data_IF_897444434129
#
_entry.id   IF_897444434129
#
_cell.length_a   1.000
_cell.length_b   1.000
_cell.length_c   1.000
_cell.angle_alpha   90.00
_cell.angle_beta   90.00
_cell.angle_gamma   90.00
#
_symmetry.space_group_name_H-M   'P 1'
#
loop_
_entity.id
_entity.type
_entity.pdbx_description
1 polymer ?
2 non-polymer ?
3 non-polymer ?
4 non-polymer ?
5 non-polymer ?
6 water ?
#
# COMPACT_ATOMS: atom_id res chain seq x y z
N UNK A 2 -27.70 1.33 -4.94
CA UNK A 2 -26.68 2.39 -5.00
C UNK A 2 -25.51 2.18 -4.04
N UNK A 3 -24.31 2.45 -4.56
CA UNK A 3 -23.10 2.27 -3.78
C UNK A 3 -23.11 3.16 -2.52
N UNK A 4 -22.60 2.62 -1.42
CA UNK A 4 -22.62 3.32 -0.14
C UNK A 4 -21.22 3.35 0.49
N UNK A 5 -20.87 4.53 0.97
CA UNK A 5 -19.59 4.78 1.62
C UNK A 5 -19.80 5.19 3.06
N UNK A 6 -19.12 4.49 3.95
CA UNK A 6 -19.14 4.80 5.38
C UNK A 6 -18.01 5.75 5.81
N UNK A 7 -18.35 6.77 6.58
CA UNK A 7 -17.39 7.64 7.22
C UNK A 7 -16.84 8.79 6.40
N UNK A 8 -17.71 9.51 5.66
CA UNK A 8 -17.18 10.47 4.69
C UNK A 8 -16.50 11.70 5.29
N UNK A 9 -16.67 11.91 6.59
CA UNK A 9 -16.07 13.09 7.23
C UNK A 9 -14.61 12.89 7.57
N UNK A 10 -14.14 11.65 7.48
CA UNK A 10 -12.73 11.41 7.77
C UNK A 10 -11.91 11.53 6.50
N UNK A 11 -10.61 11.60 6.66
CA UNK A 11 -9.74 11.94 5.55
C UNK A 11 -9.63 10.78 4.58
N UNK A 12 -9.30 9.61 5.10
CA UNK A 12 -9.07 8.45 4.25
C UNK A 12 -10.25 8.11 3.30
N UNK A 13 -11.51 8.16 3.79
CA UNK A 13 -12.62 7.91 2.86
C UNK A 13 -12.70 8.88 1.69
N UNK A 14 -12.19 10.09 1.86
CA UNK A 14 -12.24 11.06 0.78
C UNK A 14 -11.48 10.58 -0.48
N UNK A 15 -10.48 9.71 -0.31
CA UNK A 15 -9.79 9.14 -1.48
C UNK A 15 -10.79 8.42 -2.39
N UNK A 16 -11.72 7.69 -1.76
CA UNK A 16 -12.78 7.00 -2.46
C UNK A 16 -13.84 7.99 -2.95
N UNK A 17 -14.22 8.95 -2.12
CA UNK A 17 -15.25 9.92 -2.51
C UNK A 17 -14.86 10.71 -3.75
N UNK A 18 -13.62 11.24 -3.76
CA UNK A 18 -13.20 12.04 -4.92
C UNK A 18 -13.11 11.15 -6.18
N UNK A 19 -12.73 9.88 -6.02
CA UNK A 19 -12.66 9.01 -7.18
C UNK A 19 -14.07 8.81 -7.77
N UNK A 20 -15.04 8.56 -6.89
CA UNK A 20 -16.44 8.41 -7.28
C UNK A 20 -16.96 9.64 -8.04
N UNK A 21 -16.65 10.82 -7.51
CA UNK A 21 -17.10 12.06 -8.14
C UNK A 21 -16.37 12.31 -9.47
N UNK A 22 -15.06 12.05 -9.53
CA UNK A 22 -14.34 12.16 -10.83
C UNK A 22 -14.98 11.28 -11.91
N UNK A 23 -15.41 10.08 -11.51
CA UNK A 23 -15.96 9.08 -12.42
C UNK A 23 -17.44 9.24 -12.69
N UNK A 24 -18.06 10.25 -12.10
CA UNK A 24 -19.48 10.50 -12.27
C UNK A 24 -20.39 9.42 -11.70
N UNK A 25 -19.93 8.71 -10.67
CA UNK A 25 -20.72 7.61 -10.11
C UNK A 25 -21.63 8.04 -8.95
N UNK A 26 -22.92 7.69 -9.02
CA UNK A 26 -23.88 7.89 -7.91
C UNK A 26 -23.52 7.07 -6.66
N UNK A 27 -23.66 7.69 -5.49
CA UNK A 27 -23.34 7.01 -4.23
C UNK A 27 -24.00 7.73 -3.07
N UNK A 28 -24.09 7.05 -1.93
CA UNK A 28 -24.63 7.66 -0.71
C UNK A 28 -23.59 7.46 0.36
N UNK A 29 -23.68 8.26 1.42
CA UNK A 29 -22.71 8.13 2.47
C UNK A 29 -23.48 7.88 3.75
N UNK A 30 -22.84 7.19 4.69
CA UNK A 30 -23.41 6.85 5.98
C UNK A 30 -22.38 7.17 7.04
N UNK A 31 -22.75 8.04 8.00
CA UNK A 31 -21.84 8.48 9.07
C UNK A 31 -21.36 7.34 9.96
N UNK A 32 -20.19 7.54 10.56
CA UNK A 32 -19.68 6.60 11.55
C UNK A 32 -19.31 7.41 12.80
N UNK A 33 -19.95 7.07 13.92
CA UNK A 33 -19.77 7.83 15.15
C UNK A 33 -18.66 7.24 16.02
N UNK A 34 -17.46 7.80 15.92
CA UNK A 34 -16.32 7.31 16.69
C UNK A 34 -16.57 7.55 18.17
N UNK A 35 -17.14 8.71 18.50
CA UNK A 35 -17.34 9.11 19.89
C UNK A 35 -18.16 8.07 20.63
N UNK A 36 -19.07 7.42 19.92
CA UNK A 36 -19.84 6.36 20.54
C UNK A 36 -19.22 4.96 20.28
N UNK A 37 -18.10 4.90 19.57
CA UNK A 37 -17.46 3.61 19.32
C UNK A 37 -18.28 2.72 18.36
N UNK A 38 -19.08 3.33 17.51
CA UNK A 38 -19.81 2.60 16.49
C UNK A 38 -18.84 1.70 15.69
N UNK A 39 -17.63 2.20 15.46
CA UNK A 39 -16.65 1.50 14.64
C UNK A 39 -16.06 0.27 15.33
N UNK A 40 -16.29 0.12 16.63
CA UNK A 40 -15.77 -1.03 17.34
C UNK A 40 -16.89 -1.98 17.74
N UNK A 41 -18.10 -1.69 17.26
CA UNK A 41 -19.26 -2.55 17.52
C UNK A 41 -19.47 -3.52 16.38
N UNK A 42 -20.17 -4.65 16.64
CA UNK A 42 -20.33 -5.75 15.68
C UNK A 42 -20.91 -5.38 14.27
N UNK A 43 -21.93 -4.53 14.19
CA UNK A 43 -22.50 -4.20 12.89
C UNK A 43 -21.44 -3.65 11.94
N UNK A 44 -20.65 -2.70 12.41
CA UNK A 44 -19.66 -2.12 11.53
C UNK A 44 -18.48 -3.08 11.33
N UNK A 45 -18.14 -3.87 12.34
CA UNK A 45 -17.02 -4.78 12.18
C UNK A 45 -17.33 -5.87 11.12
N UNK A 46 -18.62 -6.10 10.86
CA UNK A 46 -19.02 -7.04 9.84
C UNK A 46 -18.76 -6.48 8.43
N UNK A 47 -18.65 -5.15 8.30
CA UNK A 47 -18.28 -4.54 7.03
C UNK A 47 -16.78 -4.34 6.92
N UNK A 48 -16.18 -3.83 8.01
CA UNK A 48 -14.76 -3.56 8.09
C UNK A 48 -14.17 -4.13 9.37
N UNK A 49 -13.51 -5.28 9.27
CA UNK A 49 -13.12 -6.09 10.43
C UNK A 49 -11.97 -5.47 11.25
N UNK A 50 -11.32 -4.44 10.72
CA UNK A 50 -10.25 -3.77 11.46
C UNK A 50 -10.78 -2.56 12.21
N UNK A 51 -12.07 -2.30 12.02
CA UNK A 51 -12.75 -1.21 12.67
C UNK A 51 -12.26 0.15 12.26
N UNK A 52 -11.90 0.32 10.98
CA UNK A 52 -11.50 1.65 10.47
C UNK A 52 -12.33 2.01 9.23
N UNK A 53 -12.35 3.30 8.92
CA UNK A 53 -13.06 3.84 7.77
C UNK A 53 -12.13 4.01 6.57
N UNK A 54 -12.65 3.88 5.35
CA UNK A 54 -14.06 3.69 4.99
C UNK A 54 -14.47 2.23 4.88
N UNK A 55 -15.78 2.01 4.71
CA UNK A 55 -16.25 0.71 4.27
C UNK A 55 -17.20 1.02 3.14
N UNK A 56 -17.11 0.23 2.06
CA UNK A 56 -17.93 0.49 0.91
C UNK A 56 -18.77 -0.72 0.59
N UNK A 57 -20.05 -0.50 0.36
CA UNK A 57 -20.94 -1.57 -0.05
C UNK A 57 -21.58 -1.24 -1.39
N UNK A 58 -21.47 -2.16 -2.34
CA UNK A 58 -22.02 -1.91 -3.66
C UNK A 58 -22.95 -3.03 -4.02
N UNK A 59 -24.21 -2.88 -3.62
CA UNK A 59 -25.17 -3.97 -3.74
C UNK A 59 -24.77 -5.06 -2.75
N UNK A 60 -24.48 -6.26 -3.25
CA UNK A 60 -24.03 -7.36 -2.37
C UNK A 60 -22.52 -7.34 -2.15
N UNK A 61 -21.80 -6.45 -2.85
CA UNK A 61 -20.35 -6.47 -2.84
C UNK A 61 -19.76 -5.52 -1.79
N UNK A 62 -18.91 -6.05 -0.90
CA UNK A 62 -18.29 -5.23 0.13
C UNK A 62 -16.82 -5.10 -0.19
N UNK A 63 -16.29 -3.89 0.00
CA UNK A 63 -14.86 -3.69 -0.17
C UNK A 63 -14.36 -2.57 0.73
N UNK A 64 -13.19 -2.79 1.32
CA UNK A 64 -12.55 -1.76 2.15
C UNK A 64 -11.06 -1.55 1.75
N UNK A 65 -10.40 -0.65 2.50
CA UNK A 65 -9.09 -0.04 2.16
C UNK A 65 -9.33 1.00 1.10
N UNK A 66 -9.09 2.25 1.48
CA UNK A 66 -9.43 3.37 0.63
C UNK A 66 -8.84 3.26 -0.78
N UNK A 67 -7.59 2.82 -0.90
CA UNK A 67 -6.99 2.74 -2.24
C UNK A 67 -7.46 1.52 -3.02
N UNK A 68 -7.82 0.45 -2.31
CA UNK A 68 -8.46 -0.68 -3.00
C UNK A 68 -9.81 -0.24 -3.60
N UNK A 69 -10.55 0.59 -2.88
CA UNK A 69 -11.81 1.10 -3.37
C UNK A 69 -11.60 1.99 -4.60
N UNK A 70 -10.60 2.87 -4.53
CA UNK A 70 -10.24 3.69 -5.69
C UNK A 70 -10.00 2.82 -6.92
N UNK A 71 -9.19 1.76 -6.79
CA UNK A 71 -8.91 0.89 -7.92
C UNK A 71 -10.20 0.21 -8.47
N UNK A 72 -11.03 -0.28 -7.54
CA UNK A 72 -12.25 -0.99 -7.90
C UNK A 72 -13.19 -0.10 -8.71
N UNK A 73 -13.40 1.12 -8.23
CA UNK A 73 -14.26 2.10 -8.88
C UNK A 73 -13.72 2.49 -10.26
N UNK A 74 -12.41 2.67 -10.32
CA UNK A 74 -11.76 3.10 -11.58
C UNK A 74 -11.77 1.97 -12.61
N UNK A 75 -11.78 0.72 -12.14
CA UNK A 75 -11.82 -0.41 -13.08
C UNK A 75 -13.25 -0.61 -13.54
N UNK A 76 -14.18 -0.66 -12.58
CA UNK A 76 -15.58 -0.90 -12.86
C UNK A 76 -16.21 0.15 -13.78
N UNK A 77 -15.79 1.41 -13.62
CA UNK A 77 -16.33 2.49 -14.42
C UNK A 77 -15.27 3.06 -15.35
N UNK A 78 -14.40 2.18 -15.81
CA UNK A 78 -13.26 2.61 -16.59
C UNK A 78 -13.66 3.41 -17.82
N UNK A 79 -14.79 3.06 -18.42
CA UNK A 79 -15.13 3.64 -19.71
C UNK A 79 -15.83 5.01 -19.62
N UNK A 80 -15.99 5.54 -18.41
CA UNK A 80 -16.59 6.85 -18.27
C UNK A 80 -15.69 7.81 -17.49
N UNK A 81 -15.84 9.10 -17.75
CA UNK A 81 -15.01 10.10 -17.08
C UNK A 81 -13.54 10.07 -17.46
N UNK A 82 -12.69 10.70 -16.65
CA UNK A 82 -11.27 10.62 -17.01
C UNK A 82 -10.82 9.19 -16.76
N UNK A 83 -9.76 8.72 -17.44
CA UNK A 83 -9.27 7.38 -17.12
C UNK A 83 -8.16 7.50 -16.12
N UNK A 84 -8.48 7.19 -14.87
CA UNK A 84 -7.60 7.45 -13.75
C UNK A 84 -6.59 6.35 -13.60
N UNK A 85 -6.67 5.37 -14.50
CA UNK A 85 -5.74 4.24 -14.52
C UNK A 85 -4.73 4.27 -15.67
N UNK A 86 -4.77 5.32 -16.48
CA UNK A 86 -3.93 5.36 -17.66
C UNK A 86 -4.53 4.50 -18.76
N UNK A 87 -3.87 4.44 -19.91
CA UNK A 87 -4.38 3.63 -21.01
C UNK A 87 -3.69 2.25 -21.09
N UNK A 88 -2.37 2.21 -20.91
CA UNK A 88 -1.64 0.96 -21.09
C UNK A 88 -1.30 0.27 -19.76
N UNK A 89 -0.74 -0.94 -19.86
CA UNK A 89 -0.22 -1.69 -18.73
C UNK A 89 0.95 -0.95 -18.05
N UNK A 90 1.82 -0.36 -18.86
CA UNK A 90 2.94 0.41 -18.33
C UNK A 90 2.43 1.62 -17.60
N UNK A 91 1.44 2.29 -18.19
CA UNK A 91 0.78 3.40 -17.53
C UNK A 91 0.26 2.98 -16.17
N UNK A 92 -0.45 1.85 -16.14
CA UNK A 92 -1.06 1.46 -14.91
C UNK A 92 -0.01 1.09 -13.85
N UNK A 93 1.11 0.52 -14.31
CA UNK A 93 2.22 0.22 -13.44
C UNK A 93 2.73 1.47 -12.72
N UNK A 94 2.80 2.59 -13.42
CA UNK A 94 3.26 3.83 -12.79
C UNK A 94 2.20 4.34 -11.79
N UNK A 95 0.92 4.12 -12.07
CA UNK A 95 -0.12 4.52 -11.13
C UNK A 95 -0.01 3.70 -9.84
N UNK A 96 0.23 2.41 -9.99
CA UNK A 96 0.40 1.53 -8.85
C UNK A 96 1.63 1.91 -8.04
N UNK A 97 2.70 2.23 -8.73
CA UNK A 97 3.98 2.62 -8.10
C UNK A 97 3.77 3.81 -7.16
N UNK A 98 3.23 4.89 -7.70
CA UNK A 98 3.02 6.08 -6.89
C UNK A 98 1.88 5.96 -5.86
N UNK A 99 0.93 5.05 -6.10
CA UNK A 99 -0.11 4.74 -5.13
C UNK A 99 0.52 4.09 -3.90
N UNK A 100 1.46 3.18 -4.15
CA UNK A 100 2.16 2.50 -3.07
C UNK A 100 3.12 3.44 -2.35
N UNK A 101 3.73 4.37 -3.10
CA UNK A 101 4.57 5.41 -2.51
C UNK A 101 3.72 6.26 -1.58
N UNK A 102 2.52 6.64 -2.04
CA UNK A 102 1.62 7.38 -1.15
C UNK A 102 1.32 6.58 0.13
N UNK A 103 1.01 5.30 -0.02
CA UNK A 103 0.62 4.47 1.12
C UNK A 103 1.79 4.16 2.07
N UNK A 104 2.96 3.80 1.55
CA UNK A 104 4.07 3.28 2.38
C UNK A 104 5.07 4.35 2.83
N UNK A 105 5.12 5.46 2.13
CA UNK A 105 6.21 6.41 2.26
C UNK A 105 5.77 7.83 2.53
N UNK A 106 4.81 8.32 1.74
CA UNK A 106 4.28 9.66 1.94
C UNK A 106 3.36 9.76 3.16
N UNK A 107 2.36 8.89 3.25
CA UNK A 107 1.33 9.00 4.31
C UNK A 107 1.79 8.77 5.77
N UNK A 108 2.67 7.76 6.02
CA UNK A 108 2.97 7.49 7.43
C UNK A 108 3.56 8.68 8.22
N UNK A 109 4.55 9.40 7.68
CA UNK A 109 4.91 10.58 8.49
C UNK A 109 3.82 11.67 8.52
N UNK A 110 3.06 11.82 7.44
CA UNK A 110 2.01 12.84 7.44
C UNK A 110 0.87 12.45 8.40
N UNK A 111 0.64 11.15 8.55
CA UNK A 111 -0.34 10.67 9.51
C UNK A 111 0.11 11.05 10.91
N UNK A 112 1.41 10.91 11.15
CA UNK A 112 1.96 11.28 12.44
C UNK A 112 1.74 12.74 12.80
N UNK A 113 2.01 13.61 11.82
CA UNK A 113 1.78 15.04 12.00
C UNK A 113 0.30 15.30 12.29
N UNK A 114 -0.57 14.60 11.57
CA UNK A 114 -2.01 14.76 11.75
C UNK A 114 -2.47 14.36 13.16
N UNK A 115 -2.08 13.18 13.61
CA UNK A 115 -2.42 12.71 14.94
C UNK A 115 -1.90 13.65 16.04
N UNK A 116 -0.68 14.17 15.89
CA UNK A 116 -0.09 14.91 17.00
C UNK A 116 -0.34 16.41 16.97
N UNK A 117 -0.66 16.97 15.80
CA UNK A 117 -0.90 18.39 15.75
C UNK A 117 -2.42 18.64 15.82
N UNK A 118 -3.19 17.87 15.03
CA UNK A 118 -4.65 18.05 14.96
C UNK A 118 -5.49 17.36 16.05
N UNK A 119 -5.06 16.18 16.50
CA UNK A 119 -5.84 15.40 17.46
C UNK A 119 -5.16 15.11 18.81
N UNK A 120 -4.46 16.10 19.37
CA UNK A 120 -3.86 15.92 20.69
C UNK A 120 -4.26 17.05 21.62
N UNK A 128 3.94 15.11 21.90
CA UNK A 128 5.25 14.60 21.50
C UNK A 128 5.98 15.53 20.52
N UNK A 129 6.79 16.45 21.04
CA UNK A 129 7.45 17.42 20.16
C UNK A 129 8.54 16.81 19.25
N UNK A 130 9.21 15.76 19.73
CA UNK A 130 10.33 15.14 19.01
C UNK A 130 9.83 14.38 17.79
N UNK A 131 8.81 13.57 17.99
CA UNK A 131 8.19 12.79 16.91
C UNK A 131 7.64 13.70 15.81
N UNK A 132 7.19 14.90 16.19
CA UNK A 132 6.71 15.88 15.23
C UNK A 132 7.83 16.37 14.33
N UNK A 133 8.96 16.74 14.95
CA UNK A 133 10.14 17.18 14.22
C UNK A 133 10.64 16.09 13.28
N UNK A 134 10.74 14.87 13.79
CA UNK A 134 11.26 13.75 13.01
C UNK A 134 10.36 13.45 11.82
N UNK A 135 9.05 13.43 12.04
CA UNK A 135 8.11 13.12 10.97
C UNK A 135 8.05 14.21 9.89
N UNK A 136 8.23 15.47 10.30
CA UNK A 136 8.30 16.59 9.35
C UNK A 136 9.51 16.50 8.46
N UNK A 137 10.64 16.16 9.07
CA UNK A 137 11.89 15.95 8.35
C UNK A 137 11.75 14.78 7.37
N UNK A 138 11.07 13.72 7.79
CA UNK A 138 10.94 12.54 6.95
C UNK A 138 10.09 12.88 5.73
N UNK A 139 9.00 13.61 5.98
CA UNK A 139 8.09 14.03 4.92
C UNK A 139 8.77 15.03 3.97
N UNK A 140 9.63 15.89 4.52
CA UNK A 140 10.38 16.84 3.70
C UNK A 140 11.32 16.12 2.72
N UNK A 141 11.93 15.02 3.17
CA UNK A 141 12.75 14.21 2.29
C UNK A 141 11.92 13.56 1.18
N UNK A 142 10.73 13.09 1.54
CA UNK A 142 9.81 12.54 0.57
C UNK A 142 9.44 13.60 -0.47
N UNK A 143 9.06 14.78 0.00
CA UNK A 143 8.70 15.87 -0.88
C UNK A 143 9.82 16.32 -1.82
N UNK A 144 11.08 16.22 -1.38
CA UNK A 144 12.21 16.60 -2.24
C UNK A 144 12.30 15.70 -3.46
N UNK A 145 12.00 14.43 -3.26
CA UNK A 145 11.98 13.45 -4.34
C UNK A 145 10.84 13.76 -5.34
N UNK A 146 9.65 14.04 -4.81
CA UNK A 146 8.49 14.48 -5.60
C UNK A 146 8.82 15.73 -6.42
N UNK A 147 9.49 16.68 -5.79
CA UNK A 147 9.87 17.90 -6.47
C UNK A 147 10.73 17.59 -7.70
N UNK A 148 11.73 16.74 -7.54
CA UNK A 148 12.55 16.33 -8.67
C UNK A 148 11.71 15.62 -9.74
N UNK A 149 10.88 14.67 -9.32
CA UNK A 149 10.05 13.90 -10.24
C UNK A 149 9.06 14.76 -11.04
N UNK A 150 8.36 15.64 -10.34
CA UNK A 150 7.32 16.47 -10.93
C UNK A 150 7.88 17.56 -11.87
N UNK A 151 9.21 17.64 -11.94
CA UNK A 151 9.91 18.49 -12.91
C UNK A 151 9.94 17.89 -14.29
N UNK A 152 9.97 16.57 -14.34
CA UNK A 152 10.10 15.81 -15.57
C UNK A 152 8.78 15.15 -15.93
N UNK A 153 7.79 15.33 -15.09
CA UNK A 153 6.52 14.63 -15.21
C UNK A 153 5.39 15.51 -14.66
N UNK A 154 4.37 15.74 -15.48
CA UNK A 154 3.29 16.68 -15.14
C UNK A 154 2.50 16.24 -13.92
N UNK A 155 2.16 14.95 -13.90
CA UNK A 155 1.53 14.32 -12.75
C UNK A 155 2.43 13.18 -12.31
N UNK A 156 2.11 12.56 -11.17
CA UNK A 156 2.98 11.51 -10.64
C UNK A 156 3.23 10.36 -11.63
N UNK A 157 2.16 9.87 -12.27
CA UNK A 157 2.28 8.66 -13.08
C UNK A 157 2.56 8.97 -14.53
N UNK A 158 2.73 10.26 -14.86
CA UNK A 158 2.98 10.68 -16.24
C UNK A 158 2.25 11.95 -16.64
N UNK A 159 1.71 12.00 -17.85
CA UNK A 159 1.08 13.22 -18.36
C UNK A 159 -0.43 13.26 -18.10
N UNK A 160 -0.92 12.34 -17.29
CA UNK A 160 -2.35 12.25 -17.01
C UNK A 160 -2.60 12.19 -15.51
N UNK A 161 -3.68 12.82 -15.04
CA UNK A 161 -4.10 12.72 -13.64
C UNK A 161 -4.54 11.29 -13.32
N UNK A 162 -4.23 10.82 -12.13
CA UNK A 162 -4.58 9.44 -11.86
C UNK A 162 -4.94 9.20 -10.40
N UNK A 163 -5.34 7.98 -10.09
CA UNK A 163 -5.56 7.58 -8.71
C UNK A 163 -4.40 8.00 -7.81
N UNK A 164 -3.16 7.94 -8.31
CA UNK A 164 -2.00 8.21 -7.45
C UNK A 164 -1.98 9.65 -6.98
N UNK A 165 -2.37 10.57 -7.87
CA UNK A 165 -2.45 11.97 -7.46
C UNK A 165 -3.58 12.13 -6.46
N UNK A 166 -4.76 11.59 -6.81
CA UNK A 166 -5.96 11.76 -5.98
C UNK A 166 -5.71 11.24 -4.57
N UNK A 167 -4.93 10.16 -4.41
CA UNK A 167 -4.67 9.58 -3.09
C UNK A 167 -3.99 10.57 -2.12
N UNK A 168 -3.32 11.57 -2.68
CA UNK A 168 -2.63 12.58 -1.88
C UNK A 168 -3.54 13.70 -1.38
N UNK A 169 -4.76 13.78 -1.89
CA UNK A 169 -5.59 14.96 -1.59
C UNK A 169 -5.95 15.14 -0.10
N UNK A 170 -6.58 14.12 0.54
CA UNK A 170 -7.16 14.42 1.87
C UNK A 170 -6.17 14.82 3.00
N UNK A 171 -5.04 14.15 3.12
CA UNK A 171 -4.15 14.44 4.23
C UNK A 171 -3.24 15.62 3.92
N UNK A 172 -2.99 15.86 2.63
CA UNK A 172 -2.22 17.03 2.26
C UNK A 172 -3.07 18.30 2.48
N UNK A 173 -4.39 18.16 2.32
CA UNK A 173 -5.33 19.21 2.65
C UNK A 173 -5.12 19.60 4.11
N UNK A 174 -4.95 18.58 4.95
CA UNK A 174 -4.64 18.82 6.36
C UNK A 174 -3.31 19.58 6.52
N UNK A 175 -2.28 19.08 5.85
CA UNK A 175 -0.94 19.65 5.88
C UNK A 175 -0.93 21.15 5.56
N UNK A 176 -1.62 21.57 4.49
CA UNK A 176 -1.60 22.97 4.09
C UNK A 176 -2.61 23.82 4.85
N UNK A 177 -3.45 23.17 5.65
CA UNK A 177 -4.47 23.87 6.42
C UNK A 177 -4.32 23.79 7.93
N UNK A 178 -5.08 22.87 8.55
CA UNK A 178 -5.12 22.71 10.02
C UNK A 178 -3.78 22.32 10.67
N UNK A 179 -2.96 21.55 9.98
CA UNK A 179 -1.65 21.17 10.49
C UNK A 179 -0.74 22.39 10.49
N UNK A 180 -0.98 23.31 9.56
CA UNK A 180 -0.28 24.58 9.54
C UNK A 180 1.07 24.60 8.87
N UNK A 181 1.32 23.66 7.96
CA UNK A 181 2.62 23.61 7.30
C UNK A 181 2.54 23.70 5.78
N UNK A 182 1.76 24.65 5.28
CA UNK A 182 1.65 24.88 3.85
C UNK A 182 3.01 25.16 3.19
N UNK A 183 3.98 25.70 3.93
CA UNK A 183 5.27 26.05 3.34
C UNK A 183 5.93 24.80 2.75
N UNK A 184 5.64 23.62 3.32
CA UNK A 184 6.24 22.39 2.82
C UNK A 184 5.83 22.10 1.38
N UNK A 185 4.63 22.54 0.99
CA UNK A 185 4.22 22.46 -0.41
C UNK A 185 4.65 23.71 -1.19
N UNK A 186 4.37 24.87 -0.61
CA UNK A 186 4.57 26.12 -1.33
C UNK A 186 6.03 26.39 -1.68
N UNK A 187 6.96 25.93 -0.85
CA UNK A 187 8.38 26.23 -1.08
C UNK A 187 8.97 25.38 -2.21
N UNK A 188 8.20 24.41 -2.67
CA UNK A 188 8.66 23.53 -3.74
C UNK A 188 7.85 23.79 -5.00
N UNK A 189 8.49 24.44 -5.96
CA UNK A 189 7.82 25.07 -7.08
C UNK A 189 6.98 24.07 -7.88
N UNK A 190 7.53 22.91 -8.20
CA UNK A 190 6.82 21.92 -8.98
C UNK A 190 5.78 21.16 -8.19
N UNK A 191 6.10 20.80 -6.96
CA UNK A 191 5.14 20.16 -6.07
C UNK A 191 3.95 21.08 -5.89
N UNK A 192 4.24 22.37 -5.72
CA UNK A 192 3.23 23.37 -5.44
C UNK A 192 2.32 23.63 -6.64
N UNK A 193 2.90 23.66 -7.83
CA UNK A 193 2.10 23.85 -9.04
C UNK A 193 1.18 22.61 -9.20
N UNK A 194 1.74 21.45 -8.89
CA UNK A 194 0.99 20.22 -8.97
C UNK A 194 -0.17 20.20 -7.99
N UNK A 195 0.09 20.61 -6.75
CA UNK A 195 -0.97 20.67 -5.73
C UNK A 195 -2.11 21.62 -6.13
N UNK A 196 -1.75 22.80 -6.65
CA UNK A 196 -2.72 23.78 -7.08
C UNK A 196 -3.63 23.19 -8.15
N UNK A 197 -3.03 22.41 -9.04
CA UNK A 197 -3.76 21.78 -10.11
C UNK A 197 -4.77 20.77 -9.56
N UNK A 198 -4.30 19.70 -8.93
CA UNK A 198 -5.20 18.61 -8.57
C UNK A 198 -6.22 19.01 -7.51
N UNK A 199 -5.84 19.91 -6.61
CA UNK A 199 -6.71 20.31 -5.52
C UNK A 199 -7.67 21.41 -5.92
N UNK A 200 -7.59 21.87 -7.17
CA UNK A 200 -8.57 22.82 -7.67
C UNK A 200 -9.57 22.14 -8.61
N UNK A 201 -9.37 20.86 -8.88
CA UNK A 201 -10.31 20.11 -9.70
C UNK A 201 -11.69 20.05 -9.02
N UNK A 202 -12.77 20.24 -9.79
CA UNK A 202 -14.13 20.34 -9.23
C UNK A 202 -14.49 19.17 -8.30
N UNK A 203 -14.04 17.97 -8.66
CA UNK A 203 -14.43 16.79 -7.89
C UNK A 203 -13.90 16.89 -6.46
N UNK A 204 -12.68 17.38 -6.31
CA UNK A 204 -12.12 17.55 -4.97
C UNK A 204 -12.77 18.74 -4.24
N UNK A 205 -13.06 19.81 -4.96
CA UNK A 205 -13.72 20.94 -4.31
C UNK A 205 -15.11 20.50 -3.81
N UNK A 206 -15.78 19.68 -4.61
CA UNK A 206 -17.12 19.21 -4.24
C UNK A 206 -17.02 18.25 -3.06
N UNK A 207 -15.99 17.41 -3.04
CA UNK A 207 -15.78 16.50 -1.92
C UNK A 207 -15.67 17.28 -0.62
N UNK A 208 -14.87 18.36 -0.67
CA UNK A 208 -14.56 19.15 0.51
C UNK A 208 -15.76 19.96 1.01
N UNK A 209 -16.51 20.55 0.08
CA UNK A 209 -17.73 21.27 0.44
C UNK A 209 -18.70 20.32 1.18
N UNK A 210 -18.81 19.08 0.71
CA UNK A 210 -19.81 18.19 1.28
C UNK A 210 -19.32 17.51 2.55
N UNK A 211 -18.04 17.14 2.63
CA UNK A 211 -17.64 16.20 3.66
C UNK A 211 -16.48 16.62 4.59
N UNK A 212 -16.38 17.91 4.87
CA UNK A 212 -15.38 18.43 5.80
C UNK A 212 -15.90 18.72 7.20
N UNK A 213 -15.40 17.96 8.17
CA UNK A 213 -15.67 18.16 9.61
C UNK A 213 -17.17 18.26 9.91
N UNK B 2 14.87 -10.91 -19.87
CA UNK B 2 15.76 -9.76 -19.87
C UNK B 2 15.27 -8.78 -18.80
N UNK B 3 14.09 -9.05 -18.25
CA UNK B 3 13.57 -8.27 -17.14
C UNK B 3 14.55 -8.43 -15.97
N UNK B 4 14.81 -7.35 -15.23
CA UNK B 4 15.83 -7.40 -14.17
C UNK B 4 15.34 -6.95 -12.81
N UNK B 5 15.68 -7.72 -11.79
CA UNK B 5 15.25 -7.38 -10.44
C UNK B 5 16.46 -7.00 -9.60
N UNK B 6 16.39 -5.86 -8.95
CA UNK B 6 17.49 -5.38 -8.09
C UNK B 6 17.30 -5.81 -6.63
N UNK B 7 18.34 -6.42 -6.06
CA UNK B 7 18.37 -6.72 -4.63
C UNK B 7 17.65 -8.00 -4.19
N UNK B 8 17.88 -9.12 -4.89
CA UNK B 8 17.05 -10.30 -4.65
C UNK B 8 17.28 -10.99 -3.30
N UNK B 9 18.35 -10.65 -2.57
CA UNK B 9 18.62 -11.33 -1.30
C UNK B 9 17.79 -10.75 -0.15
N UNK B 10 17.15 -9.62 -0.38
CA UNK B 10 16.33 -9.00 0.64
C UNK B 10 14.86 -9.41 0.51
N UNK B 11 14.06 -9.07 1.52
CA UNK B 11 12.69 -9.60 1.63
C UNK B 11 11.66 -8.99 0.65
N UNK B 12 11.53 -7.66 0.59
CA UNK B 12 10.56 -7.05 -0.32
C UNK B 12 10.73 -7.52 -1.75
N UNK B 13 11.99 -7.61 -2.25
CA UNK B 13 12.11 -8.01 -3.64
C UNK B 13 11.54 -9.39 -3.91
N UNK B 14 11.55 -10.26 -2.90
CA UNK B 14 11.00 -11.60 -3.07
C UNK B 14 9.49 -11.60 -3.37
N UNK B 15 8.77 -10.54 -2.98
CA UNK B 15 7.38 -10.42 -3.42
C UNK B 15 7.32 -10.44 -4.94
N UNK B 16 8.25 -9.72 -5.57
CA UNK B 16 8.32 -9.66 -7.03
C UNK B 16 8.83 -10.96 -7.62
N UNK B 17 9.86 -11.53 -6.98
CA UNK B 17 10.43 -12.76 -7.48
C UNK B 17 9.40 -13.91 -7.54
N UNK B 18 8.64 -14.11 -6.47
CA UNK B 18 7.70 -15.20 -6.43
C UNK B 18 6.58 -14.97 -7.46
N UNK B 19 6.21 -13.71 -7.68
CA UNK B 19 5.20 -13.46 -8.67
C UNK B 19 5.73 -13.84 -10.05
N UNK B 20 6.95 -13.42 -10.33
CA UNK B 20 7.57 -13.76 -11.61
C UNK B 20 7.64 -15.25 -11.86
N UNK B 21 8.05 -16.00 -10.84
CA UNK B 21 8.19 -17.44 -10.96
C UNK B 21 6.82 -18.13 -11.09
N UNK B 22 5.83 -17.68 -10.32
CA UNK B 22 4.46 -18.19 -10.45
C UNK B 22 3.97 -18.04 -11.89
N UNK B 23 4.34 -16.91 -12.50
CA UNK B 23 3.91 -16.57 -13.85
C UNK B 23 4.81 -17.15 -14.96
N UNK B 24 5.86 -17.87 -14.57
CA UNK B 24 6.77 -18.43 -15.56
C UNK B 24 7.52 -17.39 -16.40
N UNK B 25 7.77 -16.22 -15.84
CA UNK B 25 8.43 -15.18 -16.62
C UNK B 25 9.96 -15.28 -16.47
N UNK B 26 10.67 -15.23 -17.59
CA UNK B 26 12.13 -15.17 -17.56
C UNK B 26 12.60 -13.83 -17.03
N UNK B 27 13.63 -13.87 -16.17
CA UNK B 27 14.19 -12.67 -15.56
C UNK B 27 15.61 -12.89 -15.02
N UNK B 28 16.31 -11.80 -14.75
CA UNK B 28 17.59 -11.88 -14.11
C UNK B 28 17.60 -10.98 -12.88
N UNK B 29 18.57 -11.21 -12.00
CA UNK B 29 18.69 -10.39 -10.81
C UNK B 29 20.04 -9.69 -10.77
N UNK B 30 20.06 -8.55 -10.09
CA UNK B 30 21.23 -7.71 -9.93
C UNK B 30 21.39 -7.36 -8.45
N UNK B 31 22.51 -7.77 -7.85
CA UNK B 31 22.76 -7.57 -6.41
C UNK B 31 22.91 -6.11 -6.02
N UNK B 32 22.46 -5.77 -4.82
CA UNK B 32 22.59 -4.41 -4.29
C UNK B 32 23.11 -4.49 -2.84
N UNK B 33 24.21 -3.81 -2.55
CA UNK B 33 24.86 -3.96 -1.25
C UNK B 33 24.32 -2.90 -0.27
N UNK B 34 23.27 -3.25 0.48
CA UNK B 34 22.68 -2.30 1.41
C UNK B 34 23.63 -1.94 2.56
N UNK B 35 24.41 -2.90 3.03
CA UNK B 35 25.32 -2.70 4.12
C UNK B 35 26.36 -1.61 3.83
N UNK B 36 26.85 -1.54 2.59
CA UNK B 36 27.84 -0.52 2.22
C UNK B 36 27.15 0.69 1.60
N UNK B 37 25.83 0.65 1.57
CA UNK B 37 25.05 1.77 1.06
C UNK B 37 25.00 1.98 -0.45
N UNK B 38 25.19 0.92 -1.23
CA UNK B 38 24.99 0.96 -2.68
C UNK B 38 23.62 1.54 -3.02
N UNK B 39 22.61 1.22 -2.22
CA UNK B 39 21.22 1.64 -2.49
C UNK B 39 21.01 3.13 -2.26
N UNK B 40 22.00 3.80 -1.66
CA UNK B 40 21.93 5.26 -1.44
C UNK B 40 22.92 6.05 -2.31
N UNK B 41 23.60 5.36 -3.22
CA UNK B 41 24.56 5.96 -4.15
C UNK B 41 23.85 6.31 -5.49
N UNK B 42 24.42 7.24 -6.27
CA UNK B 42 23.77 7.76 -7.49
C UNK B 42 23.33 6.72 -8.52
N UNK B 43 24.11 5.66 -8.76
CA UNK B 43 23.73 4.66 -9.76
C UNK B 43 22.35 4.06 -9.46
N UNK B 44 22.12 3.66 -8.22
CA UNK B 44 20.86 3.04 -7.85
C UNK B 44 19.76 4.09 -7.65
N UNK B 45 20.11 5.31 -7.23
CA UNK B 45 19.06 6.32 -7.01
C UNK B 45 18.36 6.71 -8.32
N UNK B 46 19.03 6.48 -9.45
CA UNK B 46 18.43 6.79 -10.74
C UNK B 46 17.33 5.80 -11.08
N UNK B 47 17.37 4.61 -10.50
CA UNK B 47 16.31 3.63 -10.71
C UNK B 47 15.22 3.76 -9.63
N UNK B 48 15.65 3.92 -8.38
CA UNK B 48 14.72 4.02 -7.27
C UNK B 48 15.03 5.28 -6.44
N UNK B 49 14.27 6.37 -6.66
CA UNK B 49 14.69 7.64 -6.06
C UNK B 49 14.57 7.68 -4.54
N UNK B 50 13.86 6.72 -3.97
CA UNK B 50 13.75 6.65 -2.51
C UNK B 50 14.88 5.79 -1.92
N UNK B 51 15.71 5.23 -2.77
CA UNK B 51 16.84 4.45 -2.31
C UNK B 51 16.51 3.17 -1.56
N UNK B 52 15.49 2.43 -2.00
CA UNK B 52 15.20 1.11 -1.43
C UNK B 52 15.01 0.06 -2.51
N UNK B 53 15.19 -1.20 -2.13
CA UNK B 53 14.99 -2.33 -3.03
C UNK B 53 13.60 -2.96 -2.78
N UNK B 54 12.95 -3.50 -3.85
CA UNK B 54 13.47 -3.68 -5.20
C UNK B 54 13.26 -2.52 -6.15
N UNK B 55 13.92 -2.65 -7.30
CA UNK B 55 13.63 -1.86 -8.48
C UNK B 55 13.65 -2.83 -9.64
N UNK B 56 12.76 -2.66 -10.60
CA UNK B 56 12.80 -3.56 -11.74
C UNK B 56 13.04 -2.74 -13.01
N UNK B 57 13.93 -3.25 -13.87
CA UNK B 57 14.13 -2.66 -15.19
C UNK B 57 13.65 -3.68 -16.22
N UNK B 58 12.75 -3.25 -17.10
CA UNK B 58 12.18 -4.10 -18.13
C UNK B 58 12.20 -3.48 -19.52
N UNK B 59 13.30 -3.68 -20.24
CA UNK B 59 13.45 -3.07 -21.54
C UNK B 59 13.55 -1.58 -21.36
N UNK B 60 12.62 -0.87 -21.98
CA UNK B 60 12.60 0.58 -21.92
C UNK B 60 11.96 1.01 -20.61
N UNK B 61 11.35 0.05 -19.92
CA UNK B 61 10.48 0.32 -18.77
C UNK B 61 11.12 0.18 -17.39
N UNK B 62 10.87 1.15 -16.52
CA UNK B 62 11.33 1.13 -15.12
C UNK B 62 10.13 1.12 -14.17
N UNK B 63 10.17 0.33 -13.09
CA UNK B 63 9.12 0.37 -12.06
C UNK B 63 9.64 -0.08 -10.67
N UNK B 64 9.19 0.58 -9.60
CA UNK B 64 9.56 0.15 -8.24
C UNK B 64 8.33 0.07 -7.32
N UNK B 65 8.56 -0.20 -6.04
CA UNK B 65 7.54 -0.58 -5.05
C UNK B 65 7.14 -2.04 -5.30
N UNK B 66 7.54 -2.90 -4.36
CA UNK B 66 7.40 -4.35 -4.55
C UNK B 66 5.97 -4.80 -4.98
N UNK B 67 4.92 -4.27 -4.34
CA UNK B 67 3.56 -4.67 -4.70
C UNK B 67 3.10 -4.07 -6.05
N UNK B 68 3.60 -2.88 -6.39
CA UNK B 68 3.32 -2.33 -7.73
C UNK B 68 3.95 -3.26 -8.76
N UNK B 69 5.14 -3.77 -8.43
CA UNK B 69 5.82 -4.69 -9.34
C UNK B 69 5.01 -6.00 -9.48
N UNK B 70 4.46 -6.49 -8.37
CA UNK B 70 3.59 -7.66 -8.41
C UNK B 70 2.40 -7.45 -9.36
N UNK B 71 1.72 -6.32 -9.20
CA UNK B 71 0.55 -5.99 -10.01
C UNK B 71 0.92 -5.87 -11.48
N UNK B 72 2.03 -5.20 -11.76
CA UNK B 72 2.46 -5.04 -13.15
C UNK B 72 2.78 -6.37 -13.83
N UNK B 73 3.55 -7.22 -13.16
CA UNK B 73 3.87 -8.53 -13.71
C UNK B 73 2.58 -9.32 -13.93
N UNK B 74 1.67 -9.23 -12.97
CA UNK B 74 0.45 -10.03 -13.02
C UNK B 74 -0.47 -9.58 -14.15
N UNK B 75 -0.42 -8.29 -14.49
CA UNK B 75 -1.27 -7.76 -15.53
C UNK B 75 -0.65 -7.99 -16.91
N UNK B 76 0.63 -7.68 -17.03
CA UNK B 76 1.35 -7.87 -18.29
C UNK B 76 1.34 -9.34 -18.72
N UNK B 77 1.39 -10.24 -17.75
CA UNK B 77 1.39 -11.66 -18.06
C UNK B 77 0.12 -12.35 -17.62
N UNK B 78 -0.99 -11.62 -17.68
CA UNK B 78 -2.25 -12.10 -17.11
C UNK B 78 -2.71 -13.42 -17.72
N UNK B 79 -2.42 -13.58 -19.01
CA UNK B 79 -2.98 -14.70 -19.77
C UNK B 79 -2.19 -16.00 -19.68
N UNK B 80 -1.12 -15.99 -18.87
CA UNK B 80 -0.37 -17.22 -18.62
C UNK B 80 -0.27 -17.46 -17.12
N UNK B 81 -0.08 -18.74 -16.74
CA UNK B 81 -0.01 -19.14 -15.35
C UNK B 81 -1.32 -18.93 -14.62
N UNK B 82 -1.29 -19.01 -13.29
CA UNK B 82 -2.51 -18.81 -12.48
C UNK B 82 -2.95 -17.37 -12.55
N UNK B 83 -4.21 -17.04 -12.32
CA UNK B 83 -4.53 -15.62 -12.34
C UNK B 83 -4.56 -15.07 -10.94
N UNK B 84 -3.49 -14.36 -10.63
CA UNK B 84 -3.17 -13.89 -9.30
C UNK B 84 -3.90 -12.60 -9.02
N UNK B 85 -4.66 -12.13 -10.01
CA UNK B 85 -5.52 -10.95 -9.91
C UNK B 85 -7.00 -11.31 -9.87
N UNK B 86 -7.31 -12.61 -9.92
CA UNK B 86 -8.69 -13.06 -10.03
C UNK B 86 -9.26 -12.97 -11.43
N UNK B 87 -10.51 -13.38 -11.60
CA UNK B 87 -11.14 -13.39 -12.92
C UNK B 87 -11.96 -12.12 -13.20
N UNK B 88 -12.76 -11.69 -12.23
CA UNK B 88 -13.65 -10.54 -12.41
C UNK B 88 -13.10 -9.25 -11.81
N UNK B 89 -13.79 -8.13 -12.05
CA UNK B 89 -13.44 -6.86 -11.41
C UNK B 89 -13.60 -6.94 -9.88
N UNK B 90 -14.64 -7.64 -9.44
CA UNK B 90 -14.92 -7.84 -8.03
C UNK B 90 -13.86 -8.70 -7.34
N UNK B 91 -13.48 -9.80 -8.01
CA UNK B 91 -12.39 -10.63 -7.52
C UNK B 91 -11.17 -9.75 -7.36
N UNK B 92 -10.89 -8.94 -8.37
CA UNK B 92 -9.70 -8.12 -8.30
C UNK B 92 -9.80 -7.05 -7.21
N UNK B 93 -11.01 -6.58 -6.92
CA UNK B 93 -11.19 -5.66 -5.81
C UNK B 93 -10.72 -6.31 -4.52
N UNK B 94 -11.07 -7.58 -4.31
CA UNK B 94 -10.68 -8.30 -3.11
C UNK B 94 -9.17 -8.55 -3.03
N UNK B 95 -8.55 -8.74 -4.18
CA UNK B 95 -7.11 -8.92 -4.20
C UNK B 95 -6.46 -7.61 -3.80
N UNK B 96 -6.97 -6.51 -4.36
CA UNK B 96 -6.45 -5.19 -4.05
C UNK B 96 -6.63 -4.91 -2.57
N UNK B 97 -7.80 -5.28 -2.06
CA UNK B 97 -8.15 -5.05 -0.67
C UNK B 97 -7.13 -5.67 0.30
N UNK B 98 -6.90 -6.96 0.13
CA UNK B 98 -5.97 -7.65 1.02
C UNK B 98 -4.49 -7.30 0.72
N UNK B 99 -4.16 -6.86 -0.50
CA UNK B 99 -2.81 -6.37 -0.77
C UNK B 99 -2.53 -5.10 0.02
N UNK B 100 -3.55 -4.24 0.10
CA UNK B 100 -3.45 -2.97 0.81
C UNK B 100 -3.41 -3.20 2.32
N UNK B 101 -4.11 -4.24 2.78
CA UNK B 101 -4.06 -4.64 4.18
C UNK B 101 -2.63 -5.10 4.52
N UNK B 102 -2.01 -5.89 3.63
CA UNK B 102 -0.62 -6.33 3.86
C UNK B 102 0.28 -5.11 3.98
N UNK B 103 0.13 -4.18 3.05
CA UNK B 103 1.02 -3.02 3.05
C UNK B 103 0.79 -2.10 4.25
N UNK B 104 -0.47 -1.81 4.58
CA UNK B 104 -0.76 -0.76 5.54
C UNK B 104 -0.90 -1.23 6.97
N UNK B 105 -1.19 -2.51 7.14
CA UNK B 105 -1.64 -3.01 8.42
C UNK B 105 -0.85 -4.24 8.93
N UNK B 106 -0.63 -5.22 8.07
CA UNK B 106 0.16 -6.40 8.44
C UNK B 106 1.66 -6.10 8.48
N UNK B 107 2.15 -5.54 7.39
CA UNK B 107 3.59 -5.37 7.27
C UNK B 107 4.22 -4.40 8.28
N UNK B 108 3.58 -3.25 8.60
CA UNK B 108 4.37 -2.30 9.42
C UNK B 108 4.86 -2.84 10.79
N UNK B 109 3.97 -3.45 11.62
CA UNK B 109 4.50 -4.01 12.86
C UNK B 109 5.45 -5.21 12.63
N UNK B 110 5.23 -5.97 11.57
CA UNK B 110 6.11 -7.09 11.27
C UNK B 110 7.48 -6.57 10.80
N UNK B 111 7.47 -5.41 10.15
CA UNK B 111 8.72 -4.77 9.78
C UNK B 111 9.46 -4.37 11.04
N UNK B 112 8.74 -3.82 12.02
CA UNK B 112 9.41 -3.40 13.23
C UNK B 112 10.07 -4.59 13.93
N UNK B 113 9.36 -5.71 13.97
CA UNK B 113 9.94 -6.92 14.56
C UNK B 113 11.18 -7.36 13.79
N UNK B 114 11.14 -7.29 12.47
CA UNK B 114 12.28 -7.73 11.66
C UNK B 114 13.49 -6.89 11.97
N UNK B 115 13.32 -5.58 11.85
CA UNK B 115 14.37 -4.61 12.11
C UNK B 115 14.96 -4.72 13.51
N UNK B 116 14.14 -4.91 14.54
CA UNK B 116 14.69 -4.79 15.87
C UNK B 116 15.20 -6.12 16.39
N UNK B 117 14.73 -7.23 15.83
CA UNK B 117 15.22 -8.53 16.27
C UNK B 117 16.31 -9.03 15.34
N UNK B 118 16.07 -8.97 14.04
CA UNK B 118 17.04 -9.51 13.09
C UNK B 118 18.16 -8.54 12.79
N UNK B 119 17.86 -7.23 12.73
CA UNK B 119 18.89 -6.25 12.36
C UNK B 119 19.07 -5.21 13.44
N UNK B 120 19.04 -5.67 14.69
CA UNK B 120 19.21 -4.82 15.87
C UNK B 120 20.37 -3.82 15.76
N UNK B 121 21.52 -4.24 15.22
CA UNK B 121 22.69 -3.36 15.06
C UNK B 121 22.38 -2.12 14.24
N UNK B 122 21.61 -2.31 13.18
CA UNK B 122 21.19 -1.24 12.29
C UNK B 122 20.34 -0.21 13.03
N UNK B 123 19.55 -0.68 14.00
CA UNK B 123 18.66 0.18 14.80
C UNK B 123 19.32 0.80 16.03
N UNK B 124 20.50 0.33 16.41
CA UNK B 124 21.19 0.88 17.57
C UNK B 124 20.77 0.33 18.93
N UNK B 125 21.60 0.60 19.93
CA UNK B 125 21.40 0.06 21.27
C UNK B 125 21.32 1.20 22.29
N UNK B 126 20.58 1.00 23.40
CA UNK B 126 19.84 -0.23 23.77
C UNK B 126 18.65 -0.48 22.85
N UNK B 127 18.26 -1.74 22.71
CA UNK B 127 17.21 -2.06 21.75
C UNK B 127 15.86 -1.62 22.34
N UNK B 128 14.93 -1.25 21.46
CA UNK B 128 13.66 -0.75 21.93
C UNK B 128 12.79 -1.95 22.32
N UNK B 129 12.88 -2.38 23.57
CA UNK B 129 12.14 -3.57 24.01
C UNK B 129 10.65 -3.26 24.04
N UNK B 130 10.34 -1.99 24.25
CA UNK B 130 8.98 -1.52 24.34
C UNK B 130 8.32 -1.58 22.96
N UNK B 131 8.99 -1.05 21.94
CA UNK B 131 8.47 -1.08 20.57
C UNK B 131 8.32 -2.50 20.06
N UNK B 132 9.19 -3.39 20.53
CA UNK B 132 9.14 -4.81 20.17
C UNK B 132 7.87 -5.45 20.75
N UNK B 133 7.58 -5.19 22.02
CA UNK B 133 6.34 -5.67 22.64
C UNK B 133 5.10 -5.13 21.91
N UNK B 134 5.08 -3.83 21.63
CA UNK B 134 3.93 -3.20 20.97
C UNK B 134 3.68 -3.79 19.60
N UNK B 135 4.77 -3.99 18.86
CA UNK B 135 4.67 -4.49 17.51
C UNK B 135 4.20 -5.94 17.52
N UNK B 136 4.63 -6.70 18.51
CA UNK B 136 4.14 -8.07 18.58
C UNK B 136 2.64 -8.08 18.88
N UNK B 137 2.22 -7.20 19.79
CA UNK B 137 0.81 -7.07 20.13
C UNK B 137 -0.04 -6.66 18.91
N UNK B 138 0.46 -5.72 18.13
CA UNK B 138 -0.31 -5.18 17.03
C UNK B 138 -0.51 -6.27 15.96
N UNK B 139 0.56 -7.01 15.67
CA UNK B 139 0.54 -8.07 14.67
C UNK B 139 -0.38 -9.24 15.07
N UNK B 140 -0.42 -9.54 16.35
CA UNK B 140 -1.32 -10.58 16.86
C UNK B 140 -2.79 -10.20 16.64
N UNK B 141 -3.10 -8.91 16.79
CA UNK B 141 -4.44 -8.41 16.54
C UNK B 141 -4.81 -8.57 15.07
N UNK B 142 -3.86 -8.24 14.20
CA UNK B 142 -4.05 -8.38 12.77
C UNK B 142 -4.28 -9.85 12.49
N UNK B 143 -3.42 -10.68 13.07
CA UNK B 143 -3.54 -12.12 12.87
C UNK B 143 -4.88 -12.67 13.41
N UNK B 144 -5.42 -12.09 14.47
CA UNK B 144 -6.71 -12.52 14.96
C UNK B 144 -7.81 -12.31 13.91
N UNK B 145 -7.74 -11.21 13.18
CA UNK B 145 -8.70 -10.93 12.13
C UNK B 145 -8.57 -11.94 10.98
N UNK B 146 -7.33 -12.19 10.59
CA UNK B 146 -6.99 -13.19 9.59
C UNK B 146 -7.56 -14.57 9.91
N UNK B 147 -7.42 -14.97 11.17
CA UNK B 147 -7.91 -16.26 11.65
C UNK B 147 -9.42 -16.38 11.44
N UNK B 148 -10.17 -15.34 11.79
CA UNK B 148 -11.62 -15.34 11.56
C UNK B 148 -11.91 -15.35 10.06
N UNK B 149 -11.21 -14.50 9.34
CA UNK B 149 -11.43 -14.38 7.91
C UNK B 149 -11.13 -15.67 7.17
N UNK B 150 -9.94 -16.24 7.43
CA UNK B 150 -9.51 -17.42 6.71
C UNK B 150 -10.27 -18.69 7.14
N UNK B 151 -11.10 -18.58 8.17
CA UNK B 151 -12.00 -19.65 8.53
C UNK B 151 -13.21 -19.64 7.58
N UNK B 152 -13.46 -18.50 6.93
CA UNK B 152 -14.58 -18.37 5.99
C UNK B 152 -14.11 -18.31 4.51
N UNK B 153 -12.79 -18.30 4.28
CA UNK B 153 -12.25 -18.24 2.92
C UNK B 153 -10.89 -18.91 2.83
N UNK B 154 -10.71 -19.73 1.79
CA UNK B 154 -9.52 -20.58 1.63
C UNK B 154 -8.22 -19.77 1.49
N UNK B 155 -8.28 -18.70 0.71
CA UNK B 155 -7.21 -17.73 0.61
C UNK B 155 -7.76 -16.36 0.99
N UNK B 156 -6.88 -15.37 1.08
CA UNK B 156 -7.28 -14.03 1.48
C UNK B 156 -8.39 -13.42 0.60
N UNK B 157 -8.25 -13.50 -0.72
CA UNK B 157 -9.22 -12.84 -1.60
C UNK B 157 -10.38 -13.73 -2.05
N UNK B 158 -10.43 -14.98 -1.57
CA UNK B 158 -11.49 -15.89 -1.99
C UNK B 158 -10.94 -17.29 -2.19
N UNK B 159 -11.43 -18.01 -3.19
CA UNK B 159 -11.04 -19.43 -3.31
C UNK B 159 -9.84 -19.65 -4.22
N UNK B 160 -9.17 -18.57 -4.58
CA UNK B 160 -8.03 -18.68 -5.47
C UNK B 160 -6.83 -17.97 -4.83
N UNK B 161 -5.63 -18.54 -5.00
CA UNK B 161 -4.43 -17.88 -4.50
C UNK B 161 -4.19 -16.63 -5.33
N UNK B 162 -3.71 -15.57 -4.70
CA UNK B 162 -3.57 -14.31 -5.40
C UNK B 162 -2.35 -13.50 -4.92
N UNK B 163 -2.12 -12.37 -5.56
CA UNK B 163 -1.06 -11.46 -5.12
C UNK B 163 -1.10 -11.20 -3.62
N UNK B 164 -2.30 -11.12 -3.05
CA UNK B 164 -2.47 -10.79 -1.65
C UNK B 164 -1.84 -11.87 -0.75
N UNK B 165 -2.01 -13.13 -1.11
CA UNK B 165 -1.38 -14.19 -0.34
C UNK B 165 0.13 -14.11 -0.51
N UNK B 166 0.55 -14.01 -1.76
CA UNK B 166 1.96 -14.01 -2.08
C UNK B 166 2.71 -12.90 -1.36
N UNK B 167 2.07 -11.74 -1.19
CA UNK B 167 2.76 -10.60 -0.57
C UNK B 167 3.19 -10.86 0.87
N UNK B 168 2.56 -11.84 1.53
CA UNK B 168 2.88 -12.18 2.91
C UNK B 168 4.07 -13.14 3.03
N UNK B 169 4.52 -13.70 1.91
CA UNK B 169 5.53 -14.75 2.01
C UNK B 169 6.87 -14.28 2.61
N UNK B 170 7.49 -13.21 2.06
CA UNK B 170 8.89 -12.97 2.49
C UNK B 170 9.10 -12.65 3.97
N UNK B 171 8.25 -11.81 4.57
CA UNK B 171 8.44 -11.42 5.95
C UNK B 171 7.82 -12.39 6.96
N UNK B 172 6.80 -13.12 6.56
CA UNK B 172 6.25 -14.12 7.45
C UNK B 172 7.23 -15.28 7.58
N UNK B 173 7.99 -15.53 6.52
CA UNK B 173 9.08 -16.51 6.53
C UNK B 173 10.09 -16.12 7.62
N UNK B 174 10.39 -14.81 7.74
CA UNK B 174 11.24 -14.32 8.84
C UNK B 174 10.60 -14.60 10.18
N UNK B 175 9.33 -14.21 10.29
CA UNK B 175 8.56 -14.37 11.54
C UNK B 175 8.64 -15.77 12.10
N UNK B 176 8.44 -16.78 11.24
CA UNK B 176 8.41 -18.16 11.73
C UNK B 176 9.82 -18.76 11.83
N UNK B 177 10.82 -18.03 11.33
CA UNK B 177 12.19 -18.50 11.38
C UNK B 177 13.12 -17.64 12.23
N UNK B 178 13.90 -16.79 11.57
CA UNK B 178 14.92 -15.98 12.26
C UNK B 178 14.37 -15.03 13.34
N UNK B 179 13.16 -14.52 13.18
CA UNK B 179 12.55 -13.67 14.20
C UNK B 179 12.24 -14.49 15.44
N UNK B 180 11.95 -15.78 15.23
CA UNK B 180 11.74 -16.71 16.31
C UNK B 180 10.33 -16.71 16.88
N UNK B 181 9.34 -16.31 16.08
CA UNK B 181 7.97 -16.25 16.62
C UNK B 181 6.97 -17.09 15.81
N UNK B 182 7.35 -18.31 15.47
CA UNK B 182 6.50 -19.23 14.71
C UNK B 182 5.14 -19.48 15.37
N UNK B 183 5.05 -19.33 16.68
CA UNK B 183 3.80 -19.58 17.41
C UNK B 183 2.67 -18.63 17.02
N UNK B 184 3.01 -17.42 16.58
CA UNK B 184 1.98 -16.46 16.21
C UNK B 184 1.19 -16.96 15.01
N UNK B 185 1.84 -17.78 14.19
CA UNK B 185 1.18 -18.48 13.08
C UNK B 185 0.57 -19.82 13.56
N UNK B 186 1.35 -20.60 14.30
CA UNK B 186 0.94 -21.96 14.69
C UNK B 186 -0.26 -21.99 15.63
N UNK B 187 -0.38 -20.99 16.48
CA UNK B 187 -1.44 -20.98 17.49
C UNK B 187 -2.79 -20.61 16.89
N UNK B 188 -2.80 -20.17 15.64
CA UNK B 188 -4.04 -19.79 14.94
C UNK B 188 -4.30 -20.81 13.82
N UNK B 189 -5.27 -21.70 14.02
CA UNK B 189 -5.34 -22.91 13.18
C UNK B 189 -5.56 -22.60 11.70
N UNK B 190 -6.45 -21.67 11.38
CA UNK B 190 -6.74 -21.42 9.97
C UNK B 190 -5.59 -20.70 9.31
N UNK B 191 -4.97 -19.78 10.03
CA UNK B 191 -3.81 -19.06 9.53
C UNK B 191 -2.68 -20.04 9.23
N UNK B 192 -2.50 -20.98 10.14
CA UNK B 192 -1.41 -21.93 10.07
C UNK B 192 -1.57 -22.88 8.88
N UNK B 193 -2.79 -23.33 8.63
CA UNK B 193 -3.04 -24.16 7.45
C UNK B 193 -2.83 -23.33 6.19
N UNK B 194 -3.30 -22.11 6.21
CA UNK B 194 -3.12 -21.21 5.09
C UNK B 194 -1.62 -20.94 4.86
N UNK B 195 -0.89 -20.65 5.93
CA UNK B 195 0.55 -20.43 5.82
C UNK B 195 1.25 -21.65 5.24
N UNK B 196 0.89 -22.82 5.74
CA UNK B 196 1.44 -24.07 5.24
C UNK B 196 1.19 -24.27 3.76
N UNK B 197 0.01 -23.84 3.30
CA UNK B 197 -0.36 -23.94 1.89
C UNK B 197 0.55 -23.06 1.01
N UNK B 198 0.50 -21.74 1.18
CA UNK B 198 1.21 -20.84 0.27
C UNK B 198 2.73 -20.94 0.34
N UNK B 199 3.29 -21.23 1.51
CA UNK B 199 4.75 -21.26 1.64
C UNK B 199 5.33 -22.60 1.19
N UNK B 200 4.47 -23.55 0.84
CA UNK B 200 5.00 -24.79 0.29
C UNK B 200 4.73 -24.85 -1.21
N UNK B 201 4.17 -23.77 -1.75
CA UNK B 201 3.99 -23.69 -3.21
C UNK B 201 5.34 -23.69 -3.87
N UNK B 202 5.47 -24.44 -4.99
CA UNK B 202 6.76 -24.60 -5.67
C UNK B 202 7.46 -23.29 -6.00
N UNK B 203 6.71 -22.26 -6.38
CA UNK B 203 7.33 -20.99 -6.74
C UNK B 203 8.04 -20.39 -5.52
N UNK B 204 7.42 -20.51 -4.35
CA UNK B 204 8.03 -19.94 -3.18
C UNK B 204 9.25 -20.77 -2.77
N UNK B 205 9.17 -22.09 -2.90
CA UNK B 205 10.31 -22.93 -2.54
C UNK B 205 11.53 -22.59 -3.40
N UNK B 206 11.29 -22.32 -4.68
CA UNK B 206 12.35 -21.95 -5.63
C UNK B 206 12.91 -20.55 -5.33
N UNK B 207 12.06 -19.60 -4.93
CA UNK B 207 12.48 -18.26 -4.56
C UNK B 207 13.50 -18.32 -3.44
N UNK B 208 13.19 -19.16 -2.46
CA UNK B 208 14.00 -19.30 -1.26
C UNK B 208 15.30 -20.05 -1.57
N UNK B 209 15.21 -21.10 -2.39
CA UNK B 209 16.40 -21.85 -2.78
C UNK B 209 17.44 -20.97 -3.49
N UNK B 210 16.96 -20.09 -4.36
CA UNK B 210 17.81 -19.31 -5.23
C UNK B 210 18.27 -17.96 -4.67
N UNK B 211 17.45 -17.33 -3.83
CA UNK B 211 17.71 -15.93 -3.48
C UNK B 211 17.82 -15.64 -1.99
N UNK B 212 18.35 -16.59 -1.24
CA UNK B 212 18.61 -16.37 0.17
C UNK B 212 20.11 -16.11 0.43
N UNK B 213 20.51 -16.17 1.70
CA UNK B 213 21.90 -15.98 2.15
C UNK B 213 22.46 -14.63 1.69
X LIG C 1 5.22 20.82 -15.63
X LIG C 1 6.16 21.47 -14.79
X LIG C 1 5.63 19.37 -15.90
X LIG C 1 6.99 19.20 -15.59
X LIG C 1 5.33 18.95 -17.34
X LIG C 1 6.43 18.27 -17.91
X LIG D 1 -18.60 10.30 9.16
X LIG E 1 7.61 -0.02 0.10
X LIG E 1 8.83 -0.52 -0.42
X LIG E 1 8.57 -1.79 -1.23
X LIG E 1 7.74 -2.69 -0.83
X LIG E 1 9.20 -1.97 -2.33
X LIG E 1 9.79 -0.78 0.74
X LIG E 1 11.05 -1.43 0.23
X LIG E 1 12.12 -1.46 1.35
X LIG E 1 11.97 -0.82 2.37
X LIG E 1 13.30 -2.24 1.18
X LIG E 1 14.29 -2.29 2.20
X LIG E 1 15.41 -1.31 1.93
X LIG E 1 15.73 -1.04 0.81
X LIG E 1 14.92 -3.68 2.24
X LIG E 1 13.72 -4.97 2.71
X LIG E 1 12.98 -4.57 3.99
X LIG E 1 12.59 -5.08 1.74
X LIG E 1 14.34 -6.33 2.78
X LIG E 1 16.13 -0.73 3.05
X LIG E 1 17.21 0.18 2.79
X LIG E 1 17.11 1.47 3.58
X LIG E 1 18.17 2.03 3.96
X LIG E 1 15.99 1.98 3.81
X LIG F 1 4.90 -21.44 -15.01
X LIG F 1 4.95 -22.63 -14.24
X LIG F 1 3.45 -21.04 -15.22
X LIG F 1 2.66 -22.21 -15.30
X LIG F 1 3.25 -20.18 -16.47
X LIG F 1 3.79 -20.81 -17.64
X LIG G 1 15.74 -0.10 6.49
X LIG G 1 16.26 -1.52 6.13
X LIG G 1 15.14 -2.50 5.84
X LIG G 1 14.02 -2.06 5.55
X LIG G 1 16.07 1.85 8.18
X LIG G 1 16.67 2.26 9.21
X LIG G 1 14.97 2.30 7.76
X LIG G 1 17.34 -0.24 8.35
X LIG G 1 16.76 0.69 7.39
X LIG G 1 15.30 -3.97 5.87
X LIG G 1 16.48 -4.94 6.18
X LIG G 1 16.60 -6.06 5.10
X LIG G 1 15.25 -7.31 5.40
X LIG G 1 15.55 -8.44 4.18
X LIG G 1 17.88 -4.19 6.32
X LIG G 1 18.10 -3.49 7.32
X LIG G 1 18.84 -4.35 5.37
X LIG G 1 20.12 -3.62 5.54
X LIG G 1 21.34 -4.56 5.86
X LIG G 1 21.21 -5.79 5.63
X LIG G 1 22.36 -4.02 6.33
X LIG H 1 21.05 -8.58 -3.40
#
# INVERSE_FOLDING_TARGET
MVLKVYGPHFASPKRALVTLIEKGVAFETIPVDLMKGEHKQPAYLALQPFGTVPAVVDGDYKIFESRAVMRYVAEKYRSQGPDLLGKTVEDRGQVEQWLDVEATTYHPPLLNLTLHIMFASVMGFPSDEKLIKESEEKLAGVLDVYEAHLSKSKYLAGDFVSLADLAHLPFTDYLVGPIGKAYMIKDRKHVSAWWDDISSRPAWKETVAKYSFPA
MVLKVYGPHFASPKRALVTLIEKGVAFETIPVDLMKGEHKQPAYLALQPFGTVPAVVDGDYKIFESRAVMRYVAEKYRSQGPDLLGKTVEDRGQVEQWLDVEATTYHPPLLNLTLHIMFASVMGFPSDEKLIKESEEKLAGVLDVYEAHLSKSKYLAGDFVSLADLAHLPFTDYLVGPIGKAYMIKDRKHVSAWWDDISSRPAWKETVAKYSFPA
GOL C1 O1 C2 O2 C3 O3
BR BR
GTS N1 CA1 C1 O11 O12 CB1 CG1 CD1 OE1 N2 CA2 C2 O2 CB2 SG2 O1S O2S O3S N3 CA3 C3 O31 O32
GOL C1 O1 C2 O2 C3 O3
GS8 CB1 CG1 CD1 OE1 C1 O11 O12 N1 CA1 N2 CA2 CB2 SG2 O13 C2 O2 N3 CA3 C3 O32 O31
BR BR
#
